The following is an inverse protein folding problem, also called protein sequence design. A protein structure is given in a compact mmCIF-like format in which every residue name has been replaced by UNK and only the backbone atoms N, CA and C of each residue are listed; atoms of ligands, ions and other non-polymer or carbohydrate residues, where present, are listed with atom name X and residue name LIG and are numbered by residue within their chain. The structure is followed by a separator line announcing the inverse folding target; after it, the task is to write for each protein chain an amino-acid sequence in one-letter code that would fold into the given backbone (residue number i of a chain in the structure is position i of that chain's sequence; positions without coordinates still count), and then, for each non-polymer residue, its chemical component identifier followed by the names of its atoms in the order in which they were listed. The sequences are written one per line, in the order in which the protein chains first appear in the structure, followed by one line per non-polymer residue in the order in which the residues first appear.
data_IF_082764930695
#
_entry.id   IF_082764930695
#
_cell.length_a   1.000
_cell.length_b   1.000
_cell.length_c   1.000
_cell.angle_alpha   90.00
_cell.angle_beta   90.00
_cell.angle_gamma   90.00
#
_symmetry.space_group_name_H-M   'P 1'
#
loop_
_entity.id
_entity.type
_entity.pdbx_description
1 polymer ?
#
# COMPACT_ATOMS: atom_id res chain seq x y z
N UNK A 1 -1.97 -3.98 10.40
CA UNK A 1 -2.88 -4.28 10.83
C UNK A 1 -4.20 -2.97 9.62
N UNK A 2 -4.77 -3.67 8.43
CA UNK A 2 -5.27 -2.98 7.50
C UNK A 2 -6.87 -3.35 8.05
N UNK A 3 -7.66 -2.25 7.77
CA UNK A 3 -9.16 -1.96 8.32
C UNK A 3 -10.02 -3.33 7.22
N UNK A 4 -10.47 -4.23 7.54
CA UNK A 4 -11.09 -5.24 7.24
C UNK A 4 -13.03 -4.62 6.86
N UNK A 5 -12.95 -3.88 5.86
CA UNK A 5 -14.37 -3.73 5.24
C UNK A 5 -15.63 -4.83 5.54
N UNK A 6 -16.58 -4.14 5.97
CA UNK A 6 -18.17 -4.99 6.09
C UNK A 6 -18.94 -4.60 4.63
N UNK A 7 -18.24 -4.79 3.21
CA UNK A 7 -19.12 -4.24 2.14
C UNK A 7 -20.34 -4.29 1.80
N UNK A 8 -21.00 -5.66 2.58
CA UNK A 8 -22.43 -6.13 2.32
C UNK A 8 -22.84 -4.87 3.46
N UNK A 9 -22.83 -4.85 4.46
CA UNK A 9 -23.31 -3.85 5.06
C UNK A 9 -23.37 -2.65 4.95
N UNK A 10 -22.14 -2.32 4.34
CA UNK A 10 -21.65 -0.75 3.71
C UNK A 10 -23.22 -0.68 2.19
N UNK A 11 -22.71 -1.70 1.50
CA UNK A 11 -24.03 -1.56 0.37
C UNK A 11 -25.59 -1.73 0.70
N UNK A 12 -25.78 -2.69 1.73
CA UNK A 12 -26.99 -2.64 2.06
C UNK A 12 -27.46 -0.57 2.66
N UNK A 13 -26.74 -0.52 3.54
CA UNK A 13 -26.94 0.97 4.17
C UNK A 13 -26.85 2.15 3.08
N UNK A 14 -26.15 1.62 1.55
CA UNK A 14 -26.39 3.01 0.75
C UNK A 14 -27.44 2.86 0.16
N UNK A 15 -28.16 1.29 0.21
CA UNK A 15 -29.19 0.65 -0.77
C UNK A 15 -30.99 1.13 0.22
N UNK A 16 -30.56 0.99 1.04
CA UNK A 16 -31.37 1.36 1.99
C UNK A 16 -31.98 3.31 2.58
N UNK A 17 -30.44 3.36 3.55
CA UNK A 17 -30.37 4.58 4.42
C UNK A 17 -30.12 5.88 3.00
N UNK A 18 -30.21 5.97 1.76
CA UNK A 18 -29.99 7.47 1.31
C UNK A 18 -31.05 6.72 -0.11
N UNK A 19 -31.66 8.09 -1.01
CA UNK A 19 -32.42 8.12 -2.26
C UNK A 19 -31.25 8.27 -3.15
N UNK A 20 -31.74 7.84 -5.17
CA UNK A 20 -30.78 8.12 -5.80
C UNK A 20 -30.33 9.22 -5.85
N UNK A 21 -31.33 10.54 -5.65
CA UNK A 21 -30.51 12.05 -5.82
C UNK A 21 -29.39 11.94 -4.97
N UNK A 22 -29.61 11.75 -3.58
CA UNK A 22 -28.78 12.16 -2.19
C UNK A 22 -26.99 11.33 -2.80
N UNK A 23 -27.37 10.24 -3.25
CA UNK A 23 -26.25 9.57 -3.80
C UNK A 23 -25.78 10.42 -4.58
N UNK A 24 -26.31 10.73 -5.87
CA UNK A 24 -26.03 11.16 -7.35
C UNK A 24 -25.27 13.23 -6.67
N UNK A 25 -26.15 13.46 -6.16
CA UNK A 25 -25.55 14.84 -5.19
C UNK A 25 -24.28 14.74 -4.53
N UNK A 26 -23.84 13.63 -4.00
CA UNK A 26 -22.61 13.14 -3.20
C UNK A 26 -21.65 12.69 -3.98
N UNK A 27 -21.60 12.09 -5.40
CA UNK A 27 -20.90 12.14 -6.36
C UNK A 27 -20.42 13.40 -7.19
N UNK A 28 -21.57 14.25 -6.90
CA UNK A 28 -21.33 15.85 -7.73
C UNK A 28 -20.78 16.42 -7.04
N UNK A 29 -20.97 16.39 -5.69
CA UNK A 29 -20.11 17.80 -4.78
C UNK A 29 -18.94 17.55 -4.21
N UNK A 30 -18.70 16.14 -3.87
CA UNK A 30 -17.61 15.34 -3.52
C UNK A 30 -16.45 15.32 -4.68
N UNK A 31 -15.32 15.76 -4.91
CA UNK A 31 -13.96 15.79 -6.19
C UNK A 31 -13.59 14.46 -6.08
N UNK A 32 -13.47 14.17 -5.21
CA UNK A 32 -13.36 12.50 -5.24
C UNK A 32 -14.07 11.50 -5.83
N UNK A 33 -14.81 11.70 -6.04
CA UNK A 33 -16.39 10.94 -6.24
C UNK A 33 -16.55 10.95 -7.83
N UNK A 34 -16.45 12.66 -8.30
CA UNK A 34 -16.86 13.10 -9.39
C UNK A 34 -16.69 12.25 -10.72
N UNK A 35 -15.57 10.79 -10.07
CA UNK A 35 -14.97 9.84 -11.72
C UNK A 35 -16.41 9.31 -11.44
N UNK A 36 -17.03 8.65 -10.51
CA UNK A 36 -18.34 8.08 -10.36
C UNK A 36 -19.22 8.54 -11.16
N UNK A 37 -19.68 9.73 -10.73
CA UNK A 37 -20.67 10.72 -11.34
C UNK A 37 -21.07 11.04 -12.85
N UNK A 38 -19.23 11.16 -13.43
CA UNK A 38 -18.84 10.80 -15.07
C UNK A 38 -19.40 9.74 -15.87
N UNK A 39 -19.36 8.91 -15.09
CA UNK A 39 -19.64 7.46 -15.47
C UNK A 39 -21.09 6.89 -15.96
N UNK A 40 -21.73 7.97 -14.97
CA UNK A 40 -23.33 7.69 -14.53
C UNK A 40 -24.26 8.10 -16.20
N UNK A 41 -24.50 6.90 -16.82
CA UNK A 41 -25.63 7.13 -18.25
C UNK A 41 -26.71 7.93 -17.64
N UNK A 42 -27.55 8.69 -17.88
CA UNK A 42 -28.88 9.67 -18.08
C UNK A 42 -29.83 8.38 -17.13
N UNK A 43 -29.70 7.02 -17.16
CA UNK A 43 -30.30 6.36 -16.86
C UNK A 43 -30.00 5.12 -15.88
N UNK A 44 -28.80 5.68 -15.46
CA UNK A 44 -28.15 4.31 -14.35
C UNK A 44 -29.54 4.89 -13.13
N UNK A 45 -30.04 3.54 -13.00
CA UNK A 45 -30.80 3.54 -11.82
C UNK A 45 -29.48 3.75 -10.58
N UNK A 46 -30.74 3.73 -9.02
CA UNK A 46 -29.64 3.84 -7.56
C UNK A 46 -29.50 2.57 -7.58
N UNK A 47 -29.80 1.04 -7.92
CA UNK A 47 -28.79 -0.41 -7.67
C UNK A 47 -27.39 -0.08 -8.29
N UNK A 48 -27.54 0.61 -9.56
CA UNK A 48 -26.04 0.38 -10.35
C UNK A 48 -25.10 1.41 -9.51
N UNK A 49 -25.96 2.58 -9.57
CA UNK A 49 -24.91 3.69 -9.00
C UNK A 49 -24.69 3.43 -7.38
N UNK A 50 -24.80 2.39 -6.74
CA UNK A 50 -24.92 1.96 -5.50
C UNK A 50 -23.62 1.16 -5.91
N UNK A 51 -23.83 0.13 -6.98
CA UNK A 51 -22.77 -0.72 -6.85
C UNK A 51 -21.11 -0.29 -7.61
N UNK A 52 -21.44 0.64 -8.06
CA UNK A 52 -20.37 1.70 -9.00
C UNK A 52 -19.89 2.56 -7.88
N UNK A 53 -20.41 3.06 -7.15
CA UNK A 53 -19.84 3.99 -5.88
C UNK A 53 -19.08 3.45 -4.92
N UNK A 54 -19.35 1.82 -4.91
CA UNK A 54 -19.25 0.81 -3.58
C UNK A 54 -18.14 0.53 -4.40
N UNK A 55 -18.18 -0.23 -5.57
CA UNK A 55 -16.57 -0.64 -6.09
C UNK A 55 -15.77 0.43 -6.16
N UNK A 56 -15.80 1.35 -6.75
CA UNK A 56 -14.97 2.86 -6.77
C UNK A 56 -14.51 3.45 -5.55
N UNK A 57 -15.45 3.38 -4.80
CA UNK A 57 -15.10 3.74 -3.22
C UNK A 57 -13.95 2.35 -2.42
N UNK A 58 -14.25 1.24 -3.14
CA UNK A 58 -13.50 0.19 -2.21
C UNK A 58 -11.63 0.23 -2.79
N UNK A 59 -12.04 0.32 -4.62
CA UNK A 59 -11.25 0.43 -5.53
C UNK A 59 -10.08 1.49 -4.78
N UNK A 60 -10.57 2.77 -4.38
CA UNK A 60 -9.63 3.73 -4.34
C UNK A 60 -9.21 3.92 -3.28
N UNK A 61 -10.33 3.44 -2.48
CA UNK A 61 -9.79 3.13 -0.20
C UNK A 61 -10.53 4.54 -0.07
N UNK A 62 -11.45 4.95 -0.84
CA UNK A 62 -12.30 5.88 0.35
C UNK A 62 -13.70 5.92 0.28
N UNK A 63 -13.37 4.46 1.15
CA UNK A 63 -15.37 3.79 2.23
C UNK A 63 -14.73 4.54 3.43
N UNK A 64 -13.44 5.36 3.87
CA UNK A 64 -13.57 5.75 5.19
C UNK A 64 -14.43 7.19 4.72
N UNK A 65 -14.02 7.87 3.80
CA UNK A 65 -14.99 9.38 3.50
C UNK A 65 -16.29 9.15 3.03
N UNK A 66 -16.93 7.80 2.64
CA UNK A 66 -18.22 7.44 2.39
C UNK A 66 -18.93 7.26 3.56
N UNK A 67 -18.59 6.75 4.03
CA UNK A 67 -18.93 6.36 5.60
C UNK A 67 -18.97 7.22 6.25
N UNK A 68 -17.77 8.41 6.53
CA UNK A 68 -18.30 9.68 7.26
C UNK A 68 -19.01 10.44 7.01
N UNK A 69 -19.22 10.71 5.55
CA UNK A 69 -20.73 11.44 4.54
C UNK A 69 -21.87 10.64 4.82
N UNK A 70 -21.47 9.32 4.91
CA UNK A 70 -23.03 8.59 5.52
C UNK A 70 -23.26 8.99 6.94
N UNK A 71 -22.78 9.03 7.75
CA UNK A 71 -22.73 9.28 8.67
C UNK A 71 -23.38 10.64 9.27
N UNK A 72 -22.47 11.50 9.00
CA UNK A 72 -23.45 13.21 8.73
C UNK A 72 -24.43 13.10 8.45
N UNK A 73 -24.70 12.53 6.73
CA UNK A 73 -26.05 12.93 6.36
C UNK A 73 -27.13 12.01 6.58
N UNK A 74 -27.01 10.94 6.90
CA UNK A 74 -28.03 10.11 7.82
C UNK A 74 -27.68 9.10 8.85
N UNK A 75 -27.25 9.66 9.94
CA UNK A 75 -26.99 9.06 11.44
C UNK A 75 -27.72 8.04 11.64
N UNK A 76 -29.01 7.72 11.35
CA UNK A 76 -29.82 6.83 12.16
C UNK A 76 -29.82 5.94 11.16
N UNK A 77 -30.12 5.69 9.93
CA UNK A 77 -29.28 4.59 8.71
C UNK A 77 -27.79 4.39 9.53
N UNK A 78 -26.98 4.95 9.49
CA UNK A 78 -25.88 4.72 9.51
C UNK A 78 -25.82 3.77 10.92
N UNK A 79 -26.39 3.89 11.88
CA UNK A 79 -26.33 3.35 13.37
C UNK A 79 -27.04 1.79 13.35
N UNK A 80 -28.12 2.16 11.83
CA UNK A 80 -29.39 0.94 11.87
C UNK A 80 -28.31 -0.38 10.98
N UNK A 81 -27.25 -0.12 10.29
CA UNK A 81 -26.65 -1.02 9.28
C UNK A 81 -25.53 -1.35 9.72
N UNK A 82 -24.71 -1.05 11.04
CA UNK A 82 -23.65 -1.88 11.76
C UNK A 82 -23.23 -3.66 11.80
N UNK A 83 -22.54 -3.76 11.46
CA UNK A 83 -21.41 -3.05 11.39
C UNK A 83 -20.42 -3.15 10.11
N UNK A 84 -19.48 -1.68 10.38
CA UNK A 84 -18.73 -1.62 9.00
C UNK A 84 -17.63 -2.36 8.90
N UNK A 85 -16.67 -2.59 10.22
CA UNK A 85 -15.37 -3.02 9.48
C UNK A 85 -16.34 -5.00 10.13
N UNK A 86 -15.49 -5.81 9.59
CA UNK A 86 -15.43 -7.13 10.02
C UNK A 86 -14.04 -7.00 11.24
N UNK A 87 -14.53 -7.39 12.45
CA UNK A 87 -13.89 -7.38 13.51
C UNK A 87 -12.56 -8.18 13.45
N UNK A 88 -11.65 -7.30 13.57
CA UNK A 88 -10.13 -8.54 14.52
C UNK A 88 -10.79 -8.15 15.89
N UNK A 89 -10.42 -9.49 16.53
CA UNK A 89 -10.99 -9.58 18.09
C UNK A 89 -11.12 -8.96 18.84
N UNK A 90 -11.94 -8.56 20.06
CA UNK A 90 -11.65 -7.43 21.17
C UNK A 90 -10.72 -7.28 21.50
N UNK A 91 -9.73 -6.42 22.57
CA UNK A 91 -8.77 -6.29 22.69
C UNK A 91 -8.55 -7.27 24.39
N UNK A 92 -8.04 -8.39 24.14
CA UNK A 92 -8.09 -9.55 25.07
C UNK A 92 -7.24 -8.47 26.33
N UNK A 93 -7.71 -8.67 27.04
CA UNK A 93 -7.58 -8.44 29.00
C UNK A 93 -5.94 -8.94 29.24
N UNK A 94 -5.12 -8.48 28.28
CA UNK A 94 -3.67 -8.71 28.37
C UNK A 94 -2.47 -7.65 28.04
N UNK A 95 -3.13 -6.18 27.70
CA UNK A 95 -2.23 -4.85 27.11
C UNK A 95 -2.71 -4.41 29.28
N UNK A 96 -1.06 -4.77 30.03
CA UNK A 96 -0.98 -4.09 31.03
C UNK A 96 -1.81 -2.02 31.05
N UNK A 97 -2.21 -1.58 31.77
CA UNK A 97 -2.58 -0.34 32.26
C UNK A 97 -1.48 1.03 32.00
N UNK A 98 -1.75 1.78 31.35
CA UNK A 98 -0.49 3.05 31.29
C UNK A 98 0.42 3.36 32.42
N UNK A 99 0.00 2.98 33.58
CA UNK A 99 0.62 2.68 34.80
C UNK A 99 1.84 2.16 34.31
N UNK A 100 2.31 1.13 33.90
CA UNK A 100 3.64 0.73 33.62
C UNK A 100 5.23 1.52 33.12
N UNK A 101 4.55 2.64 32.03
CA UNK A 101 5.13 3.49 31.10
C UNK A 101 5.70 4.23 32.97
N UNK A 102 5.49 4.61 34.00
CA UNK A 102 5.80 5.46 34.90
C UNK A 102 7.02 4.55 36.11
N UNK A 103 7.43 3.29 35.55
CA UNK A 103 8.03 2.61 36.91
C UNK A 103 9.20 2.07 35.69
N UNK A 104 9.98 2.83 34.79
CA UNK A 104 11.29 2.85 34.39
C UNK A 104 11.96 4.25 34.35
N UNK A 105 11.66 4.99 35.60
CA UNK A 105 12.45 6.02 35.35
C UNK A 105 13.45 6.06 36.80
N UNK A 106 13.61 4.71 36.99
CA UNK A 106 15.26 4.22 38.24
C UNK A 106 15.80 3.63 37.68
N UNK A 107 17.27 4.25 37.18
CA UNK A 107 18.34 3.79 36.46
C UNK A 107 19.50 2.90 37.23
N UNK A 108 18.62 2.20 38.24
CA UNK A 108 19.37 1.15 39.17
C UNK A 108 18.58 -0.39 39.18
N UNK A 109 18.41 -1.02 38.13
CA UNK A 109 18.44 -2.58 37.99
C UNK A 109 18.67 -3.04 36.63
N UNK A 110 19.72 -2.82 35.99
CA UNK A 110 19.58 -3.60 34.65
C UNK A 110 20.97 -5.23 35.19
N UNK A 111 21.06 -5.98 34.89
CA UNK A 111 21.90 -7.12 35.15
C UNK A 111 23.04 -7.36 33.95
N UNK A 112 24.43 -7.25 33.64
CA UNK A 112 25.11 -7.64 32.86
C UNK A 112 24.81 -8.51 31.78
N UNK A 113 25.18 -8.19 30.50
CA UNK A 113 24.75 -9.66 29.13
C UNK A 113 25.98 -10.12 29.79
N UNK A 114 25.60 -11.69 29.84
CA UNK A 114 26.68 -13.06 29.63
C UNK A 114 27.39 -13.24 28.29
N UNK A 115 28.75 -13.24 28.52
CA UNK A 115 29.31 -14.44 27.68
C UNK A 115 28.57 -14.41 25.47
N UNK A 116 30.13 -13.93 25.67
CA UNK A 116 30.18 -14.23 23.76
C UNK A 116 30.42 -15.75 23.54
N UNK A 117 29.63 -15.91 21.94
CA UNK A 117 29.66 -17.20 21.13
C UNK A 117 31.23 -17.42 21.39
N UNK A 118 31.81 -18.70 20.51
CA UNK A 118 33.74 -18.71 20.45
C UNK A 118 33.30 -18.88 19.31
N UNK A 119 34.87 -18.67 19.08
CA UNK A 119 35.36 -18.61 17.86
C UNK A 119 35.63 -19.68 17.26
N UNK A 120 34.85 -20.01 15.88
CA UNK A 120 35.75 -20.98 15.27
C UNK A 120 36.64 -20.88 14.11
N UNK A 121 37.95 -21.39 14.06
CA UNK A 121 38.91 -21.08 13.38
C UNK A 121 38.97 -21.45 11.67
N UNK A 122 39.53 -20.58 11.55
CA UNK A 122 39.69 -19.96 10.02
C UNK A 122 40.73 -21.35 9.76
N UNK A 123 40.55 -21.56 8.65
CA UNK A 123 41.17 -23.32 7.79
C UNK A 123 40.28 -23.18 6.17
N UNK A 124 41.53 -22.38 5.75
CA UNK A 124 41.12 -22.35 4.05
C UNK A 124 42.71 -23.46 3.64
N UNK A 125 42.57 -24.55 2.79
CA UNK A 125 43.11 -24.19 1.27
C UNK A 125 42.07 -24.10 0.15
N UNK A 126 41.36 -23.29 -0.60
CA UNK A 126 41.75 -23.79 -2.19
C UNK A 126 40.97 -24.83 -3.04
N UNK A 127 39.57 -24.57 -3.14
CA UNK A 127 39.74 -25.06 -4.76
C UNK A 127 39.09 -24.16 -5.45
N UNK A 128 40.00 -23.78 -6.96
CA UNK A 128 39.73 -22.98 -7.89
C UNK A 128 38.69 -23.39 -8.84
N UNK A 129 37.46 -22.84 -8.32
CA UNK A 129 36.44 -22.57 -9.73
C UNK A 129 35.45 -21.21 -9.33
N UNK A 130 36.21 -20.24 -10.30
CA UNK A 130 35.74 -19.34 -10.92
C UNK A 130 34.63 -19.67 -11.14
N UNK A 131 33.56 -18.43 -10.13
CA UNK A 131 32.25 -18.36 -10.77
C UNK A 131 31.78 -18.64 -12.49
N UNK A 132 31.59 -18.75 -13.08
CA UNK A 132 30.76 -18.64 -14.27
C UNK A 132 31.07 -17.03 -14.72
N UNK A 133 31.86 -16.38 -15.12
CA UNK A 133 31.91 -15.00 -15.44
C UNK A 133 30.36 -14.66 -16.69
N UNK A 134 29.71 -14.61 -15.95
CA UNK A 134 28.25 -14.05 -16.38
C UNK A 134 28.29 -12.79 -17.80
N UNK A 135 28.92 -13.34 -19.02
CA UNK A 135 29.38 -12.49 -20.60
C UNK A 135 28.39 -12.30 -20.73
N UNK A 136 27.76 -11.20 -20.83
CA UNK A 136 26.84 -10.42 -21.13
C UNK A 136 25.47 -10.50 -20.72
N UNK A 137 25.76 -10.02 -19.24
CA UNK A 137 24.22 -9.81 -18.48
C UNK A 137 23.43 -8.49 -18.87
N UNK A 138 22.21 -8.87 -19.92
CA UNK A 138 21.26 -7.80 -19.56
C UNK A 138 21.70 -6.95 -18.42
N UNK A 139 21.34 -5.14 -18.45
CA UNK A 139 21.55 -4.52 -17.00
C UNK A 139 20.13 -5.22 -16.40
N UNK A 140 20.15 -5.73 -14.94
CA UNK A 140 18.99 -5.67 -14.20
C UNK A 140 18.11 -4.97 -14.18
N UNK A 141 16.87 -5.18 -14.54
CA UNK A 141 15.61 -4.09 -14.74
C UNK A 141 15.03 -4.58 -13.60
N UNK A 142 14.81 -2.88 -12.94
CA UNK A 142 14.45 -2.78 -11.77
C UNK A 142 12.94 -1.65 -11.82
N UNK A 143 12.30 -2.17 -10.92
CA UNK A 143 10.81 -1.91 -11.13
C UNK A 143 11.04 -0.76 -9.63
N UNK A 144 10.88 0.79 -9.37
CA UNK A 144 10.42 1.91 -8.55
C UNK A 144 9.02 1.84 -8.32
N UNK A 145 9.14 1.28 -7.04
CA UNK A 145 7.45 1.75 -6.53
C UNK A 145 8.14 2.24 -5.52
N UNK A 146 7.02 3.84 -5.25
CA UNK A 146 7.13 4.73 -4.41
C UNK A 146 5.66 5.75 -4.07
N UNK A 147 5.62 6.60 -3.56
CA UNK A 147 4.21 7.31 -3.05
C UNK A 147 4.83 8.68 -3.49
N UNK A 148 3.20 9.41 -4.25
CA UNK A 148 3.52 10.67 -4.37
C UNK A 148 4.46 11.66 -3.29
N UNK A 149 4.89 11.42 -2.55
CA UNK A 149 5.73 12.14 -1.15
C UNK A 149 7.35 11.63 -1.58
N UNK A 150 7.58 10.95 -2.30
CA UNK A 150 8.85 10.39 -2.24
C UNK A 150 9.92 10.65 -4.34
N UNK A 151 8.74 11.52 -4.18
CA UNK A 151 8.96 11.56 -6.18
C UNK A 151 10.20 12.10 -5.67
N UNK A 152 11.09 13.02 -5.13
CA UNK A 152 12.56 13.76 -5.42
C UNK A 152 13.57 13.11 -5.21
N UNK A 153 13.03 12.16 -3.91
CA UNK A 153 14.26 11.26 -3.33
C UNK A 153 14.35 10.00 -4.58
N UNK A 154 13.39 9.43 -5.07
CA UNK A 154 13.35 8.34 -5.72
C UNK A 154 13.86 8.94 -7.39
N UNK A 155 13.65 9.81 -7.82
CA UNK A 155 14.18 9.89 -9.35
C UNK A 155 15.57 10.21 -8.95
N UNK A 156 15.97 10.90 -7.96
CA UNK A 156 17.50 10.70 -7.31
C UNK A 156 18.39 9.16 -7.37
N UNK A 157 17.12 8.43 -6.45
CA UNK A 157 17.65 7.07 -6.89
C UNK A 157 17.67 6.29 -8.03
N UNK A 158 16.64 6.59 -9.22
CA UNK A 158 16.39 6.55 -10.53
C UNK A 158 17.69 6.90 -11.10
N UNK A 159 18.30 8.06 -11.12
CA UNK A 159 19.39 8.21 -12.11
C UNK A 159 20.76 7.44 -11.23
N UNK A 160 20.90 7.40 -10.17
CA UNK A 160 22.08 6.80 -10.00
C UNK A 160 21.90 5.31 -10.10
N UNK A 161 20.84 4.54 -9.98
CA UNK A 161 20.41 2.92 -10.73
C UNK A 161 21.37 3.19 -12.20
N UNK A 162 20.30 3.92 -12.64
CA UNK A 162 21.42 4.17 -14.36
C UNK A 162 22.30 4.37 -14.58
N UNK A 163 23.28 5.08 -13.90
CA UNK A 163 24.71 5.57 -13.71
C UNK A 163 25.24 4.24 -13.44
N UNK A 164 25.03 3.78 -12.41
CA UNK A 164 25.45 2.52 -11.81
C UNK A 164 25.37 1.24 -12.76
N UNK A 165 24.55 1.03 -13.79
CA UNK A 165 24.25 -0.18 -15.06
C UNK A 165 23.27 -0.44 -14.75
N UNK A 166 22.06 0.05 -13.98
CA UNK A 166 21.12 -0.78 -13.69
C UNK A 166 19.91 -0.37 -15.20
N UNK A 167 18.93 -0.70 -15.24
CA UNK A 167 17.80 -0.66 -16.14
C UNK A 167 16.64 -0.30 -15.45
N UNK A 168 16.26 0.85 -14.65
CA UNK A 168 14.97 0.73 -13.55
C UNK A 168 14.13 1.55 -14.82
N UNK A 169 13.08 1.57 -14.12
CA UNK A 169 11.81 1.93 -14.68
C UNK A 169 10.87 2.72 -13.41
N UNK A 170 10.53 3.77 -13.92
CA UNK A 170 9.88 4.71 -12.98
C UNK A 170 8.46 5.53 -13.91
N UNK A 171 7.45 5.17 -13.59
CA UNK A 171 6.19 5.78 -13.71
C UNK A 171 6.00 7.49 -14.35
N UNK A 172 6.86 8.36 -13.58
CA UNK A 172 7.11 9.50 -13.92
C UNK A 172 8.20 9.70 -15.00
N UNK A 173 9.29 9.09 -15.36
CA UNK A 173 9.95 9.05 -16.34
C UNK A 173 9.72 8.19 -18.03
N UNK A 174 9.05 7.00 -17.25
CA UNK A 174 8.96 6.19 -18.13
C UNK A 174 7.62 5.69 -19.16
N UNK A 175 6.95 6.63 -18.63
CA UNK A 175 5.34 6.30 -18.84
C UNK A 175 4.92 7.26 -19.79
N UNK A 176 4.45 7.03 -21.17
CA UNK A 176 4.17 8.45 -22.36
C UNK A 176 3.09 8.61 -22.50
N UNK A 177 2.97 9.61 -22.19
CA UNK A 177 1.60 10.61 -21.95
C UNK A 177 0.19 10.05 -22.90
N UNK A 178 -0.67 9.75 -22.37
CA UNK A 178 -1.53 8.63 -23.15
C UNK A 178 -1.62 7.11 -23.13
N UNK A 179 -0.20 6.87 -22.56
CA UNK A 179 -0.55 5.34 -22.40
C UNK A 179 -1.84 5.14 -20.90
N UNK A 180 -2.06 3.89 -20.94
CA UNK A 180 -3.06 4.09 -19.81
C UNK A 180 -2.47 3.23 -18.60
N UNK A 181 -2.10 3.71 -17.17
CA UNK A 181 -1.08 2.93 -16.22
C UNK A 181 -1.52 1.88 -15.83
N UNK A 182 -2.89 1.67 -15.99
CA UNK A 182 -3.71 0.31 -15.70
C UNK A 182 -2.92 -1.02 -16.12
N UNK A 183 -2.35 -0.90 -17.74
CA UNK A 183 -2.04 -2.11 -18.45
C UNK A 183 -0.29 -1.62 -18.52
N UNK A 184 0.20 -0.64 -18.33
CA UNK A 184 2.04 -0.31 -18.71
C UNK A 184 2.56 -0.80 -17.41
N UNK A 185 1.93 -0.07 -16.16
CA UNK A 185 2.62 -0.73 -14.96
C UNK A 185 2.98 -2.33 -14.28
N UNK A 186 1.64 -3.24 -14.97
CA UNK A 186 1.46 -4.52 -14.95
C UNK A 186 2.33 -4.88 -15.71
N UNK A 187 2.72 -4.56 -17.13
CA UNK A 187 3.64 -5.24 -17.69
C UNK A 187 5.50 -5.02 -16.90
N UNK A 188 5.36 -3.50 -16.67
CA UNK A 188 6.65 -3.28 -16.35
C UNK A 188 6.99 -4.00 -15.26
N UNK A 189 6.04 -4.12 -14.28
CA UNK A 189 6.19 -5.36 -13.07
C UNK A 189 6.62 -6.31 -13.44
N UNK A 190 5.91 -7.43 -14.35
CA UNK A 190 6.15 -8.59 -15.10
C UNK A 190 7.42 -8.40 -15.73
N UNK A 191 8.08 -7.45 -16.26
CA UNK A 191 9.18 -7.69 -17.07
C UNK A 191 10.35 -6.95 -15.92
N UNK A 192 10.25 -6.94 -14.76
CA UNK A 192 11.55 -6.38 -13.86
C UNK A 192 12.11 -7.56 -12.78
N UNK A 193 13.09 -7.59 -12.95
CA UNK A 193 13.90 -8.89 -12.95
C UNK A 193 13.78 -8.60 -10.46
N UNK A 194 13.91 -7.36 -10.17
CA UNK A 194 13.31 -6.07 -8.77
C UNK A 194 12.61 -5.32 -8.74
N UNK A 195 11.91 -5.75 -7.81
CA UNK A 195 10.87 -4.62 -7.37
C UNK A 195 11.39 -4.14 -6.12
N UNK A 196 11.68 -2.66 -6.18
CA UNK A 196 12.14 -1.81 -5.13
C UNK A 196 10.86 -0.93 -4.68
N UNK A 197 10.57 -1.20 -3.32
CA UNK A 197 9.53 -0.64 -2.56
C UNK A 197 10.06 0.69 -1.57
N UNK A 198 10.46 1.94 -2.48
CA UNK A 198 10.86 2.78 -1.29
C UNK A 198 9.46 3.22 -0.62
N UNK A 199 10.21 3.30 1.25
CA UNK A 199 9.01 3.94 2.31
C UNK A 199 9.82 5.25 2.47
N UNK A 200 9.38 6.19 2.78
CA UNK A 200 9.32 7.28 3.83
C UNK A 200 8.80 7.36 4.69
N UNK A 201 9.43 8.43 5.83
CA UNK A 201 8.33 8.52 6.91
C UNK A 201 6.66 9.52 6.37
N UNK A 202 7.10 10.36 5.04
CA UNK A 202 6.16 10.93 4.88
C UNK A 202 5.46 10.39 4.14
N UNK A 203 5.65 9.66 3.38
CA UNK A 203 4.74 8.06 2.90
C UNK A 203 4.11 7.62 3.72
N UNK A 204 4.70 6.91 5.01
CA UNK A 204 3.88 6.16 5.74
C UNK A 204 3.24 6.63 7.14
N UNK A 205 3.31 8.30 7.39
CA UNK A 205 2.47 8.73 8.05
C UNK A 205 1.31 8.80 7.64
N UNK A 206 0.79 9.10 6.55
CA UNK A 206 -0.39 8.81 6.54
C UNK A 206 -1.05 7.41 6.29
N UNK A 207 -1.03 7.47 8.15
CA UNK A 207 -1.49 5.95 9.01
C UNK A 207 -3.03 5.70 7.86
N UNK A 208 -2.77 4.26 7.34
CA UNK A 208 -3.87 3.68 6.54
C UNK A 208 -3.66 4.15 4.35
N UNK A 209 -3.01 4.44 4.05
CA UNK A 209 -2.24 4.94 3.29
C UNK A 209 -1.17 4.45 2.32
N UNK A 210 -1.59 2.60 2.25
CA UNK A 210 -0.27 2.32 1.34
C UNK A 210 -0.75 2.24 0.12
N UNK A 211 -0.06 3.56 -0.63
CA UNK A 211 -0.40 4.46 -1.69
C UNK A 211 -0.40 2.85 -3.00
N UNK A 212 -1.44 3.37 -3.60
CA UNK A 212 -2.00 2.57 -5.16
C UNK A 212 -1.15 1.53 -5.80
N UNK A 213 -0.03 2.62 -5.98
CA UNK A 213 1.53 2.23 -6.31
C UNK A 213 1.73 0.88 -5.82
N UNK A 214 2.02 0.77 -4.41
CA UNK A 214 3.00 0.13 -3.40
C UNK A 214 2.13 -0.67 -3.15
N UNK A 215 0.71 -0.66 -3.01
CA UNK A 215 0.04 -2.12 -2.74
C UNK A 215 -0.45 -2.83 -4.11
N UNK A 216 -0.49 -2.13 -5.22
CA UNK A 216 -0.34 -2.67 -6.50
C UNK A 216 1.39 -3.39 -6.97
N UNK A 217 2.26 -3.14 -6.93
CA UNK A 217 3.33 -3.89 -6.76
C UNK A 217 3.62 -4.88 -6.25
N UNK A 218 2.89 -4.93 -4.86
CA UNK A 218 3.06 -5.79 -4.03
C UNK A 218 2.05 -6.82 -4.16
N UNK A 219 0.59 -6.78 -4.99
CA UNK A 219 -0.53 -7.74 -5.54
C UNK A 219 -0.11 -8.67 -6.68
N UNK A 220 1.08 -8.19 -7.09
CA UNK A 220 1.34 -8.42 -8.61
C UNK A 220 2.47 -9.36 -8.21
N UNK A 221 3.61 -9.03 -7.38
CA UNK A 221 4.52 -9.48 -6.68
C UNK A 221 4.31 -11.03 -6.58
N UNK A 222 2.86 -10.98 -5.23
CA UNK A 222 2.07 -11.97 -4.93
C UNK A 222 1.74 -13.07 -6.17
N UNK A 223 1.54 -12.50 -7.38
CA UNK A 223 0.65 -13.34 -8.12
C UNK A 223 2.01 -13.87 -8.70
N UNK A 224 3.30 -13.88 -8.95
CA UNK A 224 4.36 -14.40 -9.40
C UNK A 224 4.54 -15.61 -9.26
N UNK A 225 5.38 -16.81 -9.56
CA UNK A 225 6.00 -17.64 -8.96
C UNK A 225 6.73 -17.18 -8.04
N UNK A 226 6.93 -18.48 -7.04
CA UNK A 226 7.93 -17.94 -5.64
C UNK A 226 8.97 -17.72 -6.03
N UNK A 227 9.78 -17.46 -6.89
CA UNK A 227 11.27 -17.12 -7.66
C UNK A 227 11.67 -16.42 -8.57
N UNK A 228 10.66 -15.61 -9.07
CA UNK A 228 10.62 -14.48 -10.09
C UNK A 228 10.70 -13.36 -10.11
N UNK A 229 10.28 -12.53 -8.75
CA UNK A 229 10.67 -10.93 -8.60
C UNK A 229 11.22 -11.31 -7.46
N UNK A 230 11.98 -10.33 -7.18
CA UNK A 230 12.34 -10.01 -6.10
C UNK A 230 12.38 -9.03 -5.08
N UNK A 231 11.35 -8.74 -4.22
CA UNK A 231 10.44 -7.26 -3.69
C UNK A 231 11.50 -7.41 -2.57
N UNK A 232 12.35 -5.64 -2.65
CA UNK A 232 13.21 -4.97 -1.79
C UNK A 232 12.92 -4.13 -1.29
N UNK A 233 11.95 -3.87 0.16
CA UNK A 233 11.93 -2.80 0.86
C UNK A 233 13.15 -1.96 1.31
N UNK A 234 13.04 -0.54 0.66
CA UNK A 234 14.22 0.28 0.70
C UNK A 234 13.71 1.51 1.72
N UNK A 235 14.05 1.54 2.90
CA UNK A 235 13.95 3.26 3.63
C UNK A 235 14.86 4.17 3.05
N UNK A 236 14.02 5.24 2.75
CA UNK A 236 15.08 6.70 1.89
C UNK A 236 15.34 7.69 3.13
N UNK A 237 15.30 7.38 4.79
CA UNK A 237 15.53 8.50 5.41
C UNK A 237 16.54 7.49 6.64
N UNK A 238 17.70 8.01 6.68
CA UNK A 238 18.20 7.64 8.17
C UNK A 238 18.00 8.13 9.47
N UNK A 239 17.67 7.49 10.53
CA UNK A 239 17.93 8.05 11.52
C UNK A 239 18.89 8.09 12.47
#
# INVERSE_FOLDING_TARGET
MGKQYNLINIRTLLKEGFSDAELRDFCFDTPDFRPVYDQLAQNTGKAELVRLLLEYAHQRFKLDLLLAWAEETNPAQFKAHQPYFKDDPPPSDSDPPLSYLSALRDPATVPPPASSPPRVPVSSPMSSSSPPRLTASSPLRVFLCHTAADRPAVRDLYHRLRADGFEPWLDEEDLLPGQKWQKEIPKAVAASDVVIVCLSQAGLTRAGYVQEEIKFALDMADQQPEDSIFLIPLRLELF
#
